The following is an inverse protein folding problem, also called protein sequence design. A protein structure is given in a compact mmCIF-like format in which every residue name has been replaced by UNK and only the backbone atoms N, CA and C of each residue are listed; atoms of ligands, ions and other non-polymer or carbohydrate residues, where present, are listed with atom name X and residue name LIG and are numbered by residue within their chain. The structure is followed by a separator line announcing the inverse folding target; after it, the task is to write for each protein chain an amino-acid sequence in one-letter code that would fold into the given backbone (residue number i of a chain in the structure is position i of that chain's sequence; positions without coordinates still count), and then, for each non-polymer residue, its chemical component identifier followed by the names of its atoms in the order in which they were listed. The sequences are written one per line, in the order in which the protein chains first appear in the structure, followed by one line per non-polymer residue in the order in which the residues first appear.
data_IF_559693204066
#
_entry.id   IF_559693204066
#
_cell.length_a   1.000
_cell.length_b   1.000
_cell.length_c   1.000
_cell.angle_alpha   90.00
_cell.angle_beta   90.00
_cell.angle_gamma   90.00
#
_symmetry.space_group_name_H-M   'P 1'
#
loop_
_entity.id
_entity.type
_entity.pdbx_description
1 polymer ?
#
# COMPACT_ATOMS: atom_id res chain seq x y z
N UNK A 1 6.30 -0.15 3.39
CA UNK A 1 6.58 1.00 4.39
C UNK A 1 5.30 1.26 5.86
N UNK A 2 5.43 1.62 6.90
CA UNK A 2 4.66 1.71 8.18
C UNK A 2 4.40 2.67 8.62
N UNK A 3 3.89 2.62 9.06
CA UNK A 3 2.86 4.30 9.30
C UNK A 3 2.52 4.00 10.87
N UNK A 4 3.14 5.12 12.01
CA UNK A 4 2.60 5.11 13.08
C UNK A 4 1.55 6.27 13.54
N UNK A 5 0.70 5.64 14.33
CA UNK A 5 -0.04 7.04 15.09
C UNK A 5 0.33 7.27 16.39
N UNK A 6 0.57 8.67 16.92
CA UNK A 6 0.58 9.06 18.30
C UNK A 6 -0.50 8.94 19.55
N UNK A 7 -1.31 8.10 19.19
CA UNK A 7 -2.83 8.21 19.57
C UNK A 7 -3.58 6.64 18.85
N UNK A 8 -4.46 6.13 19.73
CA UNK A 8 -5.57 5.02 19.23
C UNK A 8 -6.91 5.71 18.68
N UNK A 9 -6.90 5.09 17.32
CA UNK A 9 -7.92 5.82 17.11
C UNK A 9 -9.36 4.38 16.61
N UNK A 10 -10.38 4.26 16.74
CA UNK A 10 -11.49 3.92 16.49
C UNK A 10 -11.70 3.22 15.08
N UNK A 11 -11.54 3.93 14.11
CA UNK A 11 -11.60 3.60 12.48
C UNK A 11 -10.31 3.88 11.91
N UNK A 12 -10.43 3.54 10.53
CA UNK A 12 -9.48 3.93 9.51
C UNK A 12 -9.54 5.12 8.36
N UNK A 13 -10.07 6.06 8.55
CA UNK A 13 -10.49 7.30 8.12
C UNK A 13 -8.93 8.02 7.55
N UNK A 14 -8.24 7.73 8.58
CA UNK A 14 -7.29 8.02 7.94
C UNK A 14 -6.46 7.62 6.67
N UNK A 15 -6.26 6.13 6.81
CA UNK A 15 -5.86 5.34 5.37
C UNK A 15 -6.51 6.28 4.61
N UNK A 16 -8.06 6.45 4.48
CA UNK A 16 -8.44 6.74 3.55
C UNK A 16 -8.07 7.95 2.65
N UNK A 17 -8.40 8.78 3.92
CA UNK A 17 -7.77 10.02 3.66
C UNK A 17 -5.93 10.27 2.73
N UNK A 18 -4.72 9.04 4.01
CA UNK A 18 -3.83 9.23 3.10
C UNK A 18 -4.04 8.81 1.61
N UNK A 19 -4.68 7.24 1.05
CA UNK A 19 -5.09 7.44 0.07
C UNK A 19 -5.22 7.95 -0.84
N UNK A 20 -6.71 8.88 -0.82
CA UNK A 20 -7.39 9.62 -1.37
C UNK A 20 -6.33 11.02 -1.92
N UNK A 21 -5.59 11.52 -1.13
CA UNK A 21 -4.56 12.81 -1.44
C UNK A 21 -3.31 11.86 -1.92
N UNK A 22 -2.61 10.33 -1.22
CA UNK A 22 -1.52 10.12 -2.31
C UNK A 22 -1.84 9.54 -4.06
N UNK A 23 -3.22 9.16 -3.89
CA UNK A 23 -3.61 9.11 -5.56
C UNK A 23 -3.46 9.41 -6.49
N UNK A 24 -4.21 10.90 -5.98
CA UNK A 24 -4.64 12.23 -6.57
C UNK A 24 -3.09 13.08 -6.75
N UNK A 25 -2.11 13.16 -6.29
CA UNK A 25 -0.64 13.19 -6.40
C UNK A 25 0.02 12.42 -7.48
N UNK A 26 -0.23 11.66 -7.51
CA UNK A 26 0.67 10.23 -8.18
C UNK A 26 -0.21 10.26 -9.71
N UNK A 27 -1.68 10.12 -9.62
CA UNK A 27 -2.02 10.56 -11.00
C UNK A 27 -1.85 12.11 -11.92
N UNK A 28 -1.81 13.17 -10.92
CA UNK A 28 -1.60 14.31 -11.79
C UNK A 28 -0.24 14.23 -12.23
N UNK A 29 0.66 13.91 -11.84
CA UNK A 29 2.00 13.66 -11.93
C UNK A 29 2.60 12.93 -12.77
N UNK A 30 2.04 11.67 -12.71
CA UNK A 30 2.94 10.26 -13.69
C UNK A 30 1.60 10.06 -14.72
N UNK A 31 0.18 10.65 -14.98
CA UNK A 31 -0.78 10.20 -15.59
C UNK A 31 -1.01 8.74 -15.34
N UNK A 32 -0.79 8.13 -14.84
CA UNK A 32 -1.38 6.94 -14.25
C UNK A 32 -2.98 6.23 -14.08
N UNK A 33 -3.74 5.45 -13.70
CA UNK A 33 -4.87 5.07 -13.40
C UNK A 33 -4.63 4.00 -12.76
N UNK A 34 -3.92 3.11 -12.65
CA UNK A 34 -4.41 2.35 -11.64
C UNK A 34 -3.36 1.92 -10.66
N UNK A 35 -3.29 2.30 -9.53
CA UNK A 35 -2.47 2.40 -8.46
C UNK A 35 -2.95 0.58 -7.43
N UNK A 36 -1.98 0.21 -7.33
CA UNK A 36 -1.95 -1.01 -6.27
C UNK A 36 -1.92 -0.74 -4.83
N UNK A 37 -2.64 -0.70 -3.55
CA UNK A 37 -2.52 -0.14 -2.27
C UNK A 37 -3.04 -1.37 -1.10
N UNK A 38 -2.33 -1.87 -0.80
CA UNK A 38 -3.04 -2.35 0.46
C UNK A 38 -2.34 -1.89 1.71
N UNK A 39 -3.01 -2.36 2.89
CA UNK A 39 -2.46 -1.64 4.22
C UNK A 39 -3.14 -2.91 5.10
N UNK A 40 -2.74 -3.06 6.54
CA UNK A 40 -2.91 -3.94 7.64
C UNK A 40 -2.42 -3.22 9.07
N UNK A 41 -3.75 -2.95 9.48
CA UNK A 41 -3.67 -2.71 10.73
C UNK A 41 -3.51 -3.41 12.38
N UNK A 42 -2.09 -3.22 12.68
CA UNK A 42 -1.89 -3.70 14.24
C UNK A 42 -1.91 -2.92 15.08
N UNK A 43 -2.21 -3.42 16.53
CA UNK A 43 -1.76 -3.50 17.48
C UNK A 43 -1.99 -4.07 18.43
N UNK A 44 -0.25 -4.56 19.31
CA UNK A 44 0.19 -5.26 19.97
C UNK A 44 -0.36 -4.66 21.61
N UNK A 45 0.87 -4.40 21.92
CA UNK A 45 1.46 -3.62 23.55
C UNK A 45 1.64 -2.17 23.23
N UNK A 46 1.37 -1.68 22.21
CA UNK A 46 1.82 -0.47 21.76
C UNK A 46 0.29 0.51 22.55
N UNK A 47 0.63 1.62 22.87
CA UNK A 47 -0.38 2.38 22.75
C UNK A 47 -1.75 2.84 21.78
N UNK A 48 -0.65 3.19 20.68
CA UNK A 48 -1.42 3.52 19.31
C UNK A 48 -1.84 2.29 18.21
N UNK A 49 -2.37 1.85 17.31
CA UNK A 49 -1.74 1.32 16.09
C UNK A 49 -0.98 1.42 14.96
N UNK A 50 -0.68 0.66 14.32
CA UNK A 50 0.61 1.21 13.12
C UNK A 50 -0.30 0.78 12.09
N UNK A 51 0.30 1.05 10.84
CA UNK A 51 -0.25 0.64 9.82
C UNK A 51 0.92 -0.41 8.86
N UNK A 52 1.11 -1.30 8.44
CA UNK A 52 2.06 -1.70 7.19
C UNK A 52 1.48 -1.25 6.42
N UNK A 53 2.12 -1.11 5.26
CA UNK A 53 1.48 -0.80 3.57
C UNK A 53 2.27 -1.22 2.45
N UNK A 54 1.71 -1.75 1.15
CA UNK A 54 2.50 -1.82 0.30
C UNK A 54 1.87 -1.35 -1.04
N UNK A 55 2.24 -0.35 -1.69
CA UNK A 55 1.98 0.30 -2.92
C UNK A 55 2.56 -0.56 -4.23
N UNK A 56 1.77 -0.32 -5.05
CA UNK A 56 2.25 -1.38 -6.26
C UNK A 56 1.92 -0.13 -7.42
N UNK A 57 3.58 0.21 -8.37
CA UNK A 57 2.85 1.05 -9.24
C UNK A 57 3.48 1.31 -10.51
N UNK A 58 3.34 1.20 -11.75
CA UNK A 58 3.92 1.16 -12.62
C UNK A 58 5.28 1.34 -13.20
N UNK A 59 6.12 0.24 -13.16
CA UNK A 59 7.57 0.72 -13.38
C UNK A 59 8.23 1.58 -14.34
N UNK A 60 7.54 0.97 -15.54
CA UNK A 60 7.74 2.11 -16.47
C UNK A 60 7.26 3.43 -16.61
N UNK A 61 6.87 3.94 -15.52
CA UNK A 61 6.83 5.48 -15.07
C UNK A 61 7.06 5.90 -14.04
N UNK A 62 7.55 5.14 -12.86
CA UNK A 62 8.08 5.39 -11.78
C UNK A 62 9.02 4.30 -11.65
N UNK A 63 10.19 4.54 -11.43
CA UNK A 63 11.37 3.88 -11.66
C UNK A 63 11.87 3.71 -10.33
N UNK A 64 11.95 4.65 -9.55
CA UNK A 64 12.09 5.15 -8.53
C UNK A 64 11.41 5.75 -7.23
N UNK A 65 11.40 5.39 -6.13
CA UNK A 65 9.95 5.81 -4.72
C UNK A 65 10.14 6.86 -4.19
N UNK A 66 11.33 7.85 -4.55
CA UNK A 66 11.57 8.90 -3.45
C UNK A 66 10.38 9.66 -3.31
N UNK A 67 9.94 10.23 -4.50
CA UNK A 67 8.83 11.56 -4.09
C UNK A 67 7.61 10.60 -3.53
N UNK A 68 7.19 9.53 -3.85
CA UNK A 68 6.41 9.20 -3.46
C UNK A 68 6.85 8.71 -2.00
N UNK A 69 7.53 8.03 -1.40
CA UNK A 69 8.14 8.63 -0.10
C UNK A 69 8.06 9.86 0.15
N UNK A 70 8.44 10.93 0.14
CA UNK A 70 8.30 12.37 0.48
C UNK A 70 6.78 12.52 0.75
N UNK A 71 6.36 12.28 -0.51
CA UNK A 71 4.53 12.75 -0.56
C UNK A 71 3.81 11.55 0.53
N UNK A 72 4.27 10.72 0.58
CA UNK A 72 3.42 9.72 1.85
C UNK A 72 3.93 10.09 3.43
N UNK A 73 5.00 10.77 3.32
CA UNK A 73 5.87 11.55 4.55
C UNK A 73 5.08 12.70 5.02
N UNK A 74 5.30 13.53 3.93
CA UNK A 74 4.20 15.33 3.98
C UNK A 74 2.82 14.61 4.31
N UNK A 75 2.08 13.88 3.47
CA UNK A 75 0.39 13.96 3.86
C UNK A 75 0.22 12.86 4.88
N UNK A 76 1.36 12.42 5.57
CA UNK A 76 0.67 11.24 6.83
C UNK A 76 1.44 12.63 8.23
N UNK A 77 1.89 13.35 8.05
CA UNK A 77 2.78 14.12 9.17
C UNK A 77 1.64 15.36 9.31
N UNK A 78 0.75 15.83 8.19
CA UNK A 78 -0.25 16.67 8.23
C UNK A 78 -1.69 16.08 8.73
N UNK A 79 -1.36 14.34 8.78
CA UNK A 79 -2.44 13.34 9.58
C UNK A 79 -2.47 13.16 10.96
N UNK A 80 -1.52 13.75 11.43
CA UNK A 80 -1.37 13.75 12.96
C UNK A 80 -0.05 12.36 13.17
N UNK A 81 0.03 11.82 12.15
CA UNK A 81 0.75 10.49 12.39
C UNK A 81 2.11 10.84 12.65
N UNK A 82 2.87 9.99 13.33
CA UNK A 82 4.08 10.17 14.50
C UNK A 82 5.58 10.18 13.31
N UNK A 83 5.16 8.89 12.67
CA UNK A 83 6.69 8.52 12.06
C UNK A 83 5.96 7.46 11.66
N UNK A 84 6.62 7.34 10.15
CA UNK A 84 6.73 6.64 8.93
C UNK A 84 8.25 5.96 8.46
N UNK A 85 7.81 4.28 8.61
CA UNK A 85 9.36 3.72 8.27
C UNK A 85 9.16 2.95 6.80
N UNK A 86 10.77 2.68 6.36
CA UNK A 86 10.21 2.70 4.91
C UNK A 86 10.85 1.18 4.47
N UNK A 87 10.53 0.25 4.27
CA UNK A 87 11.51 -0.71 4.42
C UNK A 87 11.64 -1.49 3.34
N UNK A 88 11.71 -0.79 2.08
CA UNK A 88 12.37 -0.88 0.32
C UNK A 88 11.38 -1.19 -0.83
N UNK A 89 12.31 -1.02 -1.69
CA UNK A 89 11.19 -1.35 -2.83
C UNK A 89 12.05 -2.63 -3.41
N UNK A 90 10.65 -2.65 -4.72
CA UNK A 90 11.18 -4.02 -5.86
C UNK A 90 11.33 -3.33 -7.10
N UNK A 91 11.56 -3.34 -7.80
CA UNK A 91 11.82 -3.32 -9.37
C UNK A 91 11.58 -4.57 -9.87
N UNK A 92 10.18 -4.74 -10.42
CA UNK A 92 10.20 -6.41 -11.04
C UNK A 92 10.02 -5.97 -12.56
N UNK A 93 10.65 -6.55 -13.29
CA UNK A 93 10.33 -7.09 -14.52
C UNK A 93 9.42 -8.46 -14.95
N UNK A 94 9.05 -7.65 -16.27
CA UNK A 94 7.78 -9.38 -16.48
C UNK A 94 8.95 -10.48 -16.97
N UNK A 95 8.25 -11.83 -16.10
CA UNK A 95 9.17 -12.37 -16.26
C UNK A 95 9.96 -12.92 -15.15
N UNK A 96 10.68 -11.85 -14.62
CA UNK A 96 11.57 -11.75 -13.34
C UNK A 96 11.32 -12.71 -12.03
N UNK A 97 10.92 -14.10 -12.21
CA UNK A 97 10.52 -14.94 -11.07
C UNK A 97 10.98 -14.73 -10.05
N UNK A 98 12.62 -14.45 -9.80
CA UNK A 98 13.38 -14.05 -8.62
C UNK A 98 12.57 -12.65 -8.25
N UNK A 99 12.50 -11.51 -8.64
CA UNK A 99 12.39 -10.64 -8.40
C UNK A 99 10.79 -10.26 -7.87
N UNK A 100 9.90 -11.05 -8.32
CA UNK A 100 8.50 -11.39 -8.05
C UNK A 100 8.46 -12.06 -6.58
N UNK A 101 9.23 -13.19 -6.45
CA UNK A 101 9.53 -14.38 -4.84
C UNK A 101 9.71 -13.08 -3.69
N UNK A 102 10.78 -12.45 -4.12
CA UNK A 102 11.50 -11.79 -3.41
C UNK A 102 10.47 -10.51 -2.69
N UNK A 103 9.75 -10.01 -3.53
CA UNK A 103 8.43 -9.21 -3.22
C UNK A 103 7.52 -10.02 -2.46
N UNK A 104 7.11 -10.71 -3.08
CA UNK A 104 6.11 -11.63 -2.17
C UNK A 104 6.33 -11.79 -1.14
N UNK A 105 7.57 -12.18 -0.43
CA UNK A 105 8.22 -12.84 0.88
C UNK A 105 8.36 -11.50 1.30
N UNK A 106 8.85 -10.46 0.83
CA UNK A 106 8.56 -8.89 1.61
C UNK A 106 7.39 -8.24 2.22
N UNK A 107 6.25 -8.97 0.86
CA UNK A 107 4.84 -8.23 1.33
C UNK A 107 3.98 -9.73 2.51
N UNK A 108 4.36 -10.89 1.82
CA UNK A 108 4.24 -11.95 3.75
C UNK A 108 4.24 -11.16 4.80
N UNK A 109 4.76 -10.45 5.17
CA UNK A 109 4.79 -10.12 6.53
C UNK A 109 3.29 -9.23 6.84
N UNK A 110 2.51 -8.98 5.84
CA UNK A 110 1.22 -8.18 6.12
C UNK A 110 -0.08 -9.54 6.24
N UNK A 111 0.66 -10.41 5.92
CA UNK A 111 -0.35 -11.39 6.29
C UNK A 111 -0.18 -11.87 7.80
N UNK A 112 0.83 -11.71 8.28
CA UNK A 112 1.33 -11.67 10.13
C UNK A 112 -0.50 -11.84 10.65
N UNK A 113 -0.58 -12.79 11.40
CA UNK A 113 -1.90 -12.71 12.22
C UNK A 113 -1.97 -12.04 13.51
N UNK A 114 -0.50 -11.95 14.19
CA UNK A 114 -0.04 -11.47 15.46
C UNK A 114 -0.63 -9.85 15.23
N UNK A 115 -0.95 -8.79 16.45
CA UNK A 115 -1.18 -7.82 16.78
C UNK A 115 -2.72 -7.46 15.81
N UNK A 116 -3.66 -8.40 15.28
CA UNK A 116 -5.03 -8.48 14.63
C UNK A 116 -5.83 -8.67 15.67
N UNK A 117 -6.74 -8.45 15.20
CA UNK A 117 -8.09 -8.28 16.20
C UNK A 117 -8.50 -7.13 17.34
N UNK A 118 -7.08 -6.71 17.66
CA UNK A 118 -7.71 -5.42 18.75
C UNK A 118 -7.79 -4.26 18.13
N UNK A 119 -9.31 -4.63 17.84
CA UNK A 119 -10.14 -3.24 17.26
C UNK A 119 -11.43 -3.31 17.63
N UNK A 120 -11.98 -2.58 17.78
CA UNK A 120 -13.70 -1.95 17.23
C UNK A 120 -14.58 -2.87 16.79
N UNK A 121 -15.64 -3.57 16.62
CA UNK A 121 -16.01 -4.49 15.79
C UNK A 121 -16.37 -4.21 14.73
N UNK A 122 -16.70 -3.33 14.69
CA UNK A 122 -16.96 -2.79 13.05
C UNK A 122 -15.77 -2.33 11.98
N UNK A 123 -14.37 -2.29 12.98
CA UNK A 123 -13.20 -1.78 12.02
C UNK A 123 -12.60 -2.92 11.10
N UNK A 124 -12.09 -3.14 10.15
CA UNK A 124 -11.26 -3.69 9.28
C UNK A 124 -9.63 -3.37 9.73
N UNK A 125 -9.10 -4.82 10.19
CA UNK A 125 -7.77 -4.86 10.15
C UNK A 125 -7.25 -4.83 8.67
N UNK A 126 -7.50 -4.83 7.60
CA UNK A 126 -6.79 -4.60 6.03
C UNK A 126 -7.77 -3.52 5.51
N UNK A 127 -7.04 -3.62 4.56
CA UNK A 127 -7.87 -3.04 3.02
C UNK A 127 -7.31 -2.70 1.92
N UNK A 128 -7.96 -2.58 0.54
CA UNK A 128 -7.22 -2.40 -0.28
C UNK A 128 -7.38 -1.80 -1.53
N UNK A 129 -7.16 -1.17 -3.13
CA UNK A 129 -7.91 -0.49 -3.36
C UNK A 129 -8.02 -1.25 -4.58
N UNK A 130 -9.68 -0.82 -5.20
CA UNK A 130 -10.04 -1.55 -6.10
C UNK A 130 -9.78 -2.10 -7.32
N UNK A 131 -8.91 -1.51 -7.78
CA UNK A 131 -7.94 -1.76 -8.93
C UNK A 131 -6.93 -2.70 -9.30
N UNK A 132 -6.72 -3.65 -8.17
CA UNK A 132 -5.66 -4.49 -8.42
C UNK A 132 -6.50 -5.45 -9.15
N UNK A 133 -7.70 -5.91 -9.51
CA UNK A 133 -8.05 -7.05 -10.10
C UNK A 133 -8.50 -6.89 -11.26
N UNK A 134 -8.28 -5.41 -12.16
CA UNK A 134 -8.56 -5.11 -13.58
C UNK A 134 -7.91 -5.47 -14.42
N UNK A 135 -6.46 -5.35 -13.27
CA UNK A 135 -4.98 -5.65 -14.52
C UNK A 135 -4.73 -7.80 -14.77
N UNK A 136 -5.89 -8.27 -14.06
CA UNK A 136 -5.08 -9.68 -14.09
C UNK A 136 -6.12 -10.08 -15.39
N UNK A 137 -7.16 -9.63 -15.96
CA UNK A 137 -8.43 -10.29 -16.56
C UNK A 137 -8.49 -9.68 -17.95
N UNK A 138 -7.70 -8.68 -18.52
CA UNK A 138 -7.76 -8.12 -19.62
C UNK A 138 -6.42 -8.98 -20.45
N UNK A 139 -5.70 -10.52 -20.59
CA UNK A 139 -4.53 -10.78 -21.15
C UNK A 139 -5.58 -12.58 -21.44
N UNK A 140 -6.22 -12.77 -21.03
CA UNK A 140 -7.01 -14.15 -21.32
C UNK A 140 -7.54 -14.43 -22.87
N UNK A 141 -7.98 -13.30 -23.78
CA UNK A 141 -8.62 -13.28 -24.98
C UNK A 141 -7.79 -13.34 -26.20
N UNK A 142 -7.80 -14.70 -25.98
CA UNK A 142 -6.86 -15.52 -28.09
C UNK A 142 -7.01 -14.51 -29.14
N UNK A 143 -5.68 -14.22 -29.49
CA UNK A 143 -6.28 -13.65 -30.71
C UNK A 143 -6.79 -14.44 -31.70
N UNK A 144 -7.98 -14.38 -32.42
CA UNK A 144 -8.25 -15.12 -33.52
C UNK A 144 -7.58 -15.06 -34.75
N UNK A 145 -6.71 -15.93 -34.86
CA UNK A 145 -5.80 -15.42 -36.38
C UNK A 145 -7.14 -15.75 -37.62
N UNK A 146 -7.49 -14.59 -38.43
CA UNK A 146 -7.95 -15.23 -39.91
C UNK A 146 -6.58 -15.55 -40.61
#
# INVERSE_FOLDING_TARGET
FDLHLTEFTSDNRIMSTLQRRLFKRIRAKYKIRNIGFVWVREKEKAKAQHYHCAIYLNGNKIRHPGLIQHWIKEIWSQLEGSSNHWAGYHNINRGDMEAIQNAIYHISYLAKTRGKGCRPTQTKDYGWARNICAAVSAETTPRKSK
#
